data_IF_826018819236
#
_entry.id   IF_826018819236
#
_cell.length_a   1.000
_cell.length_b   1.000
_cell.length_c   1.000
_cell.angle_alpha   90.00
_cell.angle_beta   90.00
_cell.angle_gamma   90.00
#
_symmetry.space_group_name_H-M   'P 1'
#
loop_
_entity.id
_entity.type
_entity.pdbx_description
1 polymer ?
#
# COMPACT_ATOMS: atom_id res chain seq x y z
N UNK A 1 44.46 -8.04 12.61
CA UNK A 1 42.58 -7.09 12.20
C UNK A 1 42.88 -6.87 11.16
N UNK A 2 41.91 -7.70 10.75
CA UNK A 2 41.42 -7.60 8.91
C UNK A 2 39.83 -7.38 9.05
N UNK A 3 40.26 -5.36 8.74
CA UNK A 3 38.55 -5.07 8.35
C UNK A 3 38.53 -5.51 7.04
N UNK A 4 36.77 -6.05 7.16
CA UNK A 4 36.17 -6.52 5.94
C UNK A 4 35.51 -4.86 5.57
N UNK A 5 35.27 -4.35 4.68
CA UNK A 5 34.23 -3.63 4.44
C UNK A 5 33.28 -4.53 3.53
N UNK A 6 32.36 -4.79 4.05
CA UNK A 6 31.09 -4.84 2.88
C UNK A 6 30.18 -4.16 3.98
N UNK A 7 30.12 -3.16 2.76
CA UNK A 7 29.23 -2.38 2.50
C UNK A 7 28.10 -3.09 2.10
N UNK A 8 27.56 -3.48 3.30
CA UNK A 8 26.16 -4.65 2.90
C UNK A 8 25.23 -3.58 2.19
N UNK A 9 25.17 -4.58 0.64
CA UNK A 9 24.11 -3.66 -0.27
C UNK A 9 22.83 -3.71 0.15
N UNK A 10 22.52 -2.89 0.17
CA UNK A 10 20.97 -2.43 0.43
C UNK A 10 19.73 -3.76 -0.21
N UNK A 11 18.80 -4.41 0.46
CA UNK A 11 18.31 -5.45 0.20
C UNK A 11 17.52 -4.52 -1.03
N UNK A 12 17.37 -4.68 -2.51
CA UNK A 12 16.22 -4.34 -3.34
C UNK A 12 14.67 -5.10 -2.79
N UNK A 13 13.40 -3.82 -2.58
CA UNK A 13 12.71 -4.54 -2.82
C UNK A 13 11.87 -4.51 -4.03
N UNK A 14 11.47 -5.90 -4.92
CA UNK A 14 10.92 -5.63 -6.32
C UNK A 14 10.14 -5.24 -6.89
N UNK A 15 9.42 -4.21 -6.15
CA UNK A 15 7.86 -3.08 -6.44
C UNK A 15 8.81 -1.89 -6.13
N UNK A 16 10.25 -1.75 -5.80
CA UNK A 16 10.85 -0.04 -5.35
C UNK A 16 10.86 0.53 -6.25
N UNK A 17 10.82 0.23 -7.75
CA UNK A 17 10.80 1.43 -8.49
C UNK A 17 9.37 2.07 -8.85
N UNK A 18 8.08 0.96 -9.27
CA UNK A 18 6.89 1.55 -9.28
C UNK A 18 6.46 2.05 -8.02
N UNK A 19 7.10 1.87 -7.10
CA UNK A 19 6.51 2.63 -5.73
C UNK A 19 7.43 3.98 -5.61
N UNK A 20 8.28 3.99 -6.13
CA UNK A 20 9.18 5.37 -6.11
C UNK A 20 8.29 6.47 -6.78
N UNK A 21 7.94 6.42 -7.92
CA UNK A 21 6.97 7.03 -8.69
C UNK A 21 6.08 7.37 -8.30
N UNK A 22 4.97 6.37 -6.96
CA UNK A 22 4.04 6.40 -6.42
C UNK A 22 4.21 7.62 -5.50
N UNK A 23 5.07 7.37 -4.34
CA UNK A 23 5.61 8.11 -4.00
C UNK A 23 6.47 9.67 -4.08
N UNK A 24 6.95 10.04 -4.88
CA UNK A 24 7.01 11.20 -6.33
C UNK A 24 5.61 12.10 -6.51
N UNK A 25 4.83 10.94 -6.52
CA UNK A 25 3.44 11.65 -6.82
C UNK A 25 2.76 11.88 -5.13
N UNK A 26 3.05 11.31 -4.63
CA UNK A 26 2.59 11.50 -3.06
C UNK A 26 3.64 13.18 -2.73
N UNK A 27 4.74 13.19 -2.89
CA UNK A 27 5.27 14.18 -2.35
C UNK A 27 5.27 15.62 -3.12
N UNK A 28 4.24 15.45 -4.15
CA UNK A 28 3.68 16.80 -5.11
C UNK A 28 2.47 17.15 -4.95
N UNK A 29 2.03 16.30 -3.82
CA UNK A 29 0.78 16.84 -3.31
C UNK A 29 0.81 17.49 -2.19
N UNK A 30 0.38 18.72 -1.80
CA UNK A 30 0.48 20.22 -0.62
C UNK A 30 -0.81 19.13 -0.02
N UNK A 31 -1.88 18.50 -0.29
CA UNK A 31 -3.05 18.63 0.32
C UNK A 31 -3.41 16.89 -0.47
N UNK A 32 -3.53 15.53 0.50
CA UNK A 32 -4.04 14.55 -0.11
C UNK A 32 -4.84 14.37 -0.04
N UNK A 33 -5.78 13.59 -1.40
CA UNK A 33 -6.93 12.74 -1.74
C UNK A 33 -6.45 11.59 -1.04
N UNK A 34 -8.10 10.59 -1.14
CA UNK A 34 -8.31 9.62 -0.16
C UNK A 34 -7.27 8.50 -0.29
N UNK A 35 -7.19 7.98 -2.32
CA UNK A 35 -6.17 7.35 -2.94
C UNK A 35 -5.05 7.75 -2.37
N UNK A 36 -4.48 9.03 -2.26
CA UNK A 36 -3.06 9.24 -1.90
C UNK A 36 -2.98 8.94 -0.60
N UNK A 37 -3.82 9.05 0.49
CA UNK A 37 -3.83 8.52 1.88
C UNK A 37 -3.82 7.13 2.06
N UNK A 38 -4.62 6.41 1.58
CA UNK A 38 -4.44 5.04 1.52
C UNK A 38 -3.25 4.61 0.87
N UNK A 39 -2.69 5.23 -0.23
CA UNK A 39 -1.98 4.53 -0.93
C UNK A 39 -0.83 4.97 0.22
N UNK A 40 -0.38 5.62 0.58
CA UNK A 40 0.79 6.34 1.41
C UNK A 40 0.86 5.04 3.28
N UNK A 41 -0.43 4.68 3.39
CA UNK A 41 -0.47 3.81 4.85
C UNK A 41 -0.38 2.79 3.84
N UNK A 42 -0.77 2.14 2.75
CA UNK A 42 -0.35 1.20 2.17
C UNK A 42 1.08 0.56 1.96
N UNK A 43 1.88 1.62 1.57
CA UNK A 43 3.38 1.92 1.32
C UNK A 43 4.31 1.73 2.48
N UNK A 44 3.64 2.62 3.76
CA UNK A 44 4.18 2.13 5.63
C UNK A 44 4.42 0.90 5.29
N UNK A 45 3.33 0.05 5.57
CA UNK A 45 3.27 -0.93 6.03
C UNK A 45 3.92 -1.91 5.15
N UNK A 46 3.92 -1.75 3.80
CA UNK A 46 4.57 -2.56 3.02
C UNK A 46 6.32 -2.65 3.35
N UNK A 47 7.11 -1.62 3.44
CA UNK A 47 7.81 -1.32 3.54
C UNK A 47 8.20 -1.38 5.57
N UNK A 48 7.51 -1.48 6.58
CA UNK A 48 7.48 -1.37 7.80
C UNK A 48 8.80 -3.07 8.02
N UNK A 49 9.61 -2.56 8.70
CA UNK A 49 10.81 -3.57 9.28
C UNK A 49 11.65 -3.70 7.78
N UNK A 50 11.00 -3.68 6.64
CA UNK A 50 11.96 -3.96 5.43
C UNK A 50 13.78 -3.29 5.40
N UNK A 51 14.49 -4.41 5.36
CA UNK A 51 16.11 -3.81 5.69
C UNK A 51 16.64 -3.23 4.70
N UNK A 52 16.02 -2.56 3.26
CA UNK A 52 16.55 -2.13 2.55
C UNK A 52 15.18 -0.63 2.17
N UNK A 53 15.31 0.13 0.86
CA UNK A 53 15.07 1.38 0.79
C UNK A 53 14.77 2.32 1.26
N UNK A 54 15.97 2.54 1.66
CA UNK A 54 15.78 3.53 3.02
C UNK A 54 16.10 4.60 2.11
N UNK A 55 16.30 5.11 1.40
CA UNK A 55 15.73 6.77 0.72
C UNK A 55 14.31 6.69 0.01
N UNK A 56 13.28 5.65 -0.22
CA UNK A 56 12.02 5.56 -0.21
C UNK A 56 11.67 5.76 1.09
N UNK A 57 12.17 4.85 1.98
CA UNK A 57 11.30 5.61 3.71
C UNK A 57 11.14 6.53 3.92
N UNK A 58 12.50 6.97 3.71
CA UNK A 58 12.59 8.78 4.17
C UNK A 58 11.75 9.35 3.66
N UNK A 59 11.50 9.29 2.29
CA UNK A 59 10.92 10.04 1.40
C UNK A 59 9.85 9.90 1.69
N UNK A 60 8.53 8.72 1.91
CA UNK A 60 7.85 8.58 2.87
C UNK A 60 7.26 9.23 4.00
N UNK A 61 8.36 9.15 5.42
CA UNK A 61 8.53 10.20 6.63
C UNK A 61 8.16 11.71 5.68
N UNK A 62 8.64 12.20 5.33
CA UNK A 62 8.39 13.76 4.31
C UNK A 62 7.04 13.73 4.01
N UNK A 63 6.65 12.99 3.29
CA UNK A 63 5.20 12.59 2.68
C UNK A 63 3.73 12.88 3.78
N UNK A 64 4.17 12.60 5.02
CA UNK A 64 3.67 12.18 6.26
C UNK A 64 3.40 13.74 6.85
N UNK A 65 4.95 14.02 7.37
CA UNK A 65 5.12 15.41 7.66
C UNK A 65 4.65 16.66 6.27
N UNK A 66 4.76 16.51 5.42
CA UNK A 66 4.23 17.35 4.47
C UNK A 66 2.72 17.63 5.04
N UNK A 67 2.08 16.64 4.97
CA UNK A 67 0.72 16.81 4.98
C UNK A 67 0.30 17.09 6.61
N UNK A 68 1.17 17.28 7.55
CA UNK A 68 1.36 17.56 9.10
C UNK A 68 0.64 16.42 9.69
N UNK A 69 0.61 14.71 9.36
CA UNK A 69 -0.36 14.24 9.77
C UNK A 69 0.87 13.65 10.79
N UNK A 70 0.79 12.98 11.94
CA UNK A 70 1.87 11.08 12.48
C UNK A 70 0.96 10.00 11.86
N UNK A 71 1.94 8.75 11.63
CA UNK A 71 1.70 7.34 11.25
C UNK A 71 -0.17 6.71 11.73
N UNK A 72 -0.33 7.24 13.35
CA UNK A 72 -1.45 7.03 13.65
C UNK A 72 -2.86 7.83 13.34
N UNK A 73 -1.98 9.03 13.29
CA UNK A 73 -3.45 10.20 12.48
C UNK A 73 -3.89 9.62 10.90
N UNK A 74 -2.80 9.63 10.05
CA UNK A 74 -3.25 8.89 8.84
C UNK A 74 -3.92 7.47 8.63
N UNK A 75 -3.64 6.61 9.82
CA UNK A 75 -4.27 5.40 9.81
C UNK A 75 -5.63 5.47 10.34
N UNK A 76 -5.55 6.45 11.37
CA UNK A 76 -7.13 6.51 12.17
C UNK A 76 -7.98 7.70 10.64
N UNK A 77 -7.65 8.13 10.02
CA UNK A 77 -8.72 8.42 8.76
C UNK A 77 -8.60 7.41 7.58
N UNK A 78 -7.64 6.78 7.32
CA UNK A 78 -7.55 5.32 6.35
C UNK A 78 -9.07 4.34 6.71
N UNK A 79 -8.90 4.04 7.86
CA UNK A 79 -9.81 2.99 8.63
C UNK A 79 -11.06 3.88 8.44
N UNK A 80 -11.43 5.45 8.52
CA UNK A 80 -12.68 6.43 8.20
C UNK A 80 -13.16 6.14 7.18
N UNK A 81 -12.67 5.97 5.77
CA UNK A 81 -12.70 5.94 4.43
C UNK A 81 -13.05 4.86 4.39
N UNK A 82 -12.24 3.66 5.13
CA UNK A 82 -12.67 2.44 4.98
C UNK A 82 -14.75 2.38 5.22
N UNK A 83 -14.50 2.57 6.43
CA UNK A 83 -15.68 2.59 7.49
C UNK A 83 -16.94 3.55 6.61
N UNK A 84 -16.47 4.48 5.79
CA UNK A 84 -17.00 4.92 4.66
C UNK A 84 -17.51 4.35 3.58
N UNK A 85 -16.73 3.10 3.25
CA UNK A 85 -17.48 2.57 2.25
C UNK A 85 -16.24 2.71 0.95
N UNK A 86 -15.43 3.64 1.04
CA UNK A 86 -14.00 3.89 -0.02
C UNK A 86 -13.92 2.73 0.06
N UNK A 87 -13.54 2.24 -1.30
CA UNK A 87 -12.19 1.02 -2.09
C UNK A 87 -11.31 1.61 -2.76
N UNK A 88 -10.33 1.19 -3.28
CA UNK A 88 -9.17 1.85 -4.04
C UNK A 88 -9.71 1.10 -5.58
N UNK A 89 -9.41 1.47 -6.27
CA UNK A 89 -9.63 0.83 -7.70
C UNK A 89 -11.73 0.73 -8.43
N UNK A 90 -12.10 1.24 -7.24
CA UNK A 90 -13.64 1.05 -8.00
C UNK A 90 -14.15 3.00 -8.34
N UNK A 91 -13.16 3.19 -8.96
CA UNK A 91 -13.43 4.27 -9.81
C UNK A 91 -14.04 3.96 -10.98
N UNK A 92 -15.32 3.89 -11.08
CA UNK A 92 -15.91 3.12 -12.30
C UNK A 92 -17.05 2.18 -12.30
N UNK A 93 -18.57 2.19 -11.86
CA UNK A 93 -19.20 1.49 -11.53
C UNK A 93 -19.13 0.90 -10.48
N UNK A 94 -20.83 1.43 -9.39
CA UNK A 94 -21.44 0.92 -8.32
C UNK A 94 -21.91 0.20 -9.48
N UNK A 95 -21.70 -1.75 -10.15
CA UNK A 95 -22.03 -2.40 -9.73
C UNK A 95 -21.56 -3.35 -8.25
N UNK A 96 -22.36 -3.18 -7.38
CA UNK A 96 -21.70 -4.48 -6.16
C UNK A 96 -21.45 -5.54 -7.34
N UNK A 97 -20.79 -6.61 -7.66
CA UNK A 97 -20.67 -7.30 -8.22
C UNK A 97 -20.84 -8.42 -7.03
N UNK A 98 -22.13 -8.73 -7.84
CA UNK A 98 -23.01 -10.13 -7.36
C UNK A 98 -21.93 -11.29 -7.26
N UNK A 99 -21.15 -11.28 -5.60
CA UNK A 99 -21.00 -12.36 -5.51
C UNK A 99 -21.70 -13.88 -6.13
N UNK A 100 -21.30 -13.68 -7.41
CA UNK A 100 -22.09 -15.27 -7.65
C UNK A 100 -21.46 -16.40 -6.94
N UNK A 101 -22.66 -17.10 -6.23
CA UNK A 101 -22.13 -18.04 -5.39
C UNK A 101 -21.87 -19.16 -6.41
N UNK A 102 -20.74 -19.27 -7.27
CA UNK A 102 -20.63 -20.00 -8.33
C UNK A 102 -19.85 -21.39 -7.07
N UNK A 103 -20.05 -21.91 -6.00
CA UNK A 103 -19.59 -23.06 -5.90
C UNK A 103 -20.52 -24.17 -5.38
N UNK A 104 -21.36 -24.52 -6.06
CA UNK A 104 -22.01 -25.88 -6.37
C UNK A 104 -21.41 -26.72 -7.02
N UNK A 105 -20.37 -27.70 -6.39
CA UNK A 105 -19.80 -28.45 -6.72
C UNK A 105 -21.33 -29.88 -6.85
N UNK A 106 -22.11 -29.93 -7.41
CA UNK A 106 -22.84 -31.46 -7.41
C UNK A 106 -21.88 -32.03 -7.71
N UNK A 107 -21.89 -33.13 -7.43
CA UNK A 107 -20.86 -34.38 -7.39
C UNK A 107 -21.95 -35.30 -8.35
N UNK A 108 -22.42 -35.74 -9.78
CA UNK A 108 -23.57 -36.53 -9.92
C UNK A 108 -23.10 -37.33 -10.06
N UNK A 109 -22.46 -38.06 -9.52
CA UNK A 109 -22.07 -39.79 -9.39
C UNK A 109 -23.56 -40.76 -10.04
N UNK A 110 -23.61 -40.63 -11.19
CA UNK A 110 -24.69 -42.36 -11.66
C UNK A 110 -24.52 -43.32 -11.17
N UNK A 111 -25.16 -44.36 -10.98
CA UNK A 111 -24.84 -45.36 -10.74
C UNK A 111 -25.42 -46.05 -11.93
N UNK A 112 -24.44 -47.31 -12.46
CA UNK A 112 -24.77 -48.52 -13.44
C UNK A 112 -25.18 -49.65 -12.73
#
# INVERSE_FOLDING_TARGET
MGASPEASAQQAHPLEASDRDLVDGLLAATTPSDDQLVDAARLLIRYDGFPGAVALKADLEKVIKLWKLSRDQLNARVQQLWAAGYRPGQGGSLETPAVGSGFDASDSESPA
#
